data_IF_028134963438
#
_entry.id   IF_028134963438
#
_cell.length_a   1.000
_cell.length_b   1.000
_cell.length_c   1.000
_cell.angle_alpha   90.00
_cell.angle_beta   90.00
_cell.angle_gamma   90.00
#
_symmetry.space_group_name_H-M   'P 1'
#
loop_
_entity.id
_entity.type
_entity.pdbx_description
1 polymer ?
#
# COMPACT_ATOMS: atom_id res chain seq x y z
N UNK A 1 -29.03 11.28 34.09
CA UNK A 1 -29.18 10.19 34.33
C UNK A 1 -28.76 8.69 33.80
N UNK A 2 -28.19 7.77 34.54
CA UNK A 2 -27.62 6.32 33.47
C UNK A 2 -27.99 6.02 31.85
N UNK A 3 -29.76 6.47 31.77
CA UNK A 3 -29.93 5.98 30.67
C UNK A 3 -29.32 7.01 29.75
N UNK A 4 -29.32 7.94 30.09
CA UNK A 4 -28.80 9.78 29.28
C UNK A 4 -27.66 9.55 28.61
N UNK A 5 -26.87 8.81 30.15
CA UNK A 5 -25.46 8.47 29.50
C UNK A 5 -25.39 7.23 28.38
N UNK A 6 -25.94 6.45 28.27
CA UNK A 6 -25.75 5.45 27.60
C UNK A 6 -26.16 5.81 26.31
N UNK A 7 -27.10 6.89 26.15
CA UNK A 7 -27.54 7.02 25.10
C UNK A 7 -26.74 8.01 24.09
N UNK A 8 -26.21 8.64 25.01
CA UNK A 8 -24.39 9.65 24.73
C UNK A 8 -23.47 9.34 23.99
N UNK A 9 -23.29 8.37 24.94
CA UNK A 9 -22.11 7.04 24.42
C UNK A 9 -22.51 6.34 23.35
N UNK A 10 -23.43 5.86 22.78
CA UNK A 10 -24.05 5.08 21.70
C UNK A 10 -23.90 6.52 20.42
N UNK A 11 -24.25 7.55 20.99
CA UNK A 11 -24.41 8.68 19.52
C UNK A 11 -22.87 8.92 19.35
N UNK A 12 -22.05 9.22 20.54
CA UNK A 12 -20.81 9.38 20.27
C UNK A 12 -20.09 7.94 19.28
N UNK A 13 -20.09 7.21 19.09
CA UNK A 13 -19.97 5.75 19.29
C UNK A 13 -20.36 5.78 17.40
N UNK A 14 -21.13 6.16 17.49
CA UNK A 14 -22.18 6.19 15.74
C UNK A 14 -21.22 7.16 15.17
N UNK A 15 -21.28 8.70 15.82
CA UNK A 15 -20.12 9.59 14.91
C UNK A 15 -18.98 9.33 14.82
N UNK A 16 -18.37 8.24 15.79
CA UNK A 16 -16.92 8.08 15.31
C UNK A 16 -16.93 7.36 14.05
N UNK A 17 -18.15 6.41 13.77
CA UNK A 17 -17.70 5.73 13.29
C UNK A 17 -17.93 6.03 11.75
N UNK A 18 -18.69 7.30 11.45
CA UNK A 18 -18.79 7.89 10.50
C UNK A 18 -17.88 8.74 10.18
N UNK A 19 -17.53 9.36 10.88
CA UNK A 19 -16.01 10.55 10.98
C UNK A 19 -14.69 9.67 10.65
N UNK A 20 -14.97 8.03 10.45
CA UNK A 20 -13.55 7.34 10.28
C UNK A 20 -13.95 6.59 8.46
N UNK A 21 -15.30 6.58 8.35
CA UNK A 21 -15.32 6.37 7.02
C UNK A 21 -15.36 7.13 6.15
N UNK A 22 -15.89 8.68 6.76
CA UNK A 22 -15.30 9.91 5.77
C UNK A 22 -13.73 10.26 5.47
N UNK A 23 -13.16 9.84 6.63
CA UNK A 23 -11.87 9.68 6.89
C UNK A 23 -11.23 8.75 5.64
N UNK A 24 -11.42 7.77 5.73
CA UNK A 24 -11.17 6.73 4.48
C UNK A 24 -11.11 7.03 3.44
N UNK A 25 -12.83 7.72 3.02
CA UNK A 25 -12.65 8.16 1.51
C UNK A 25 -12.19 9.13 1.23
N UNK A 26 -11.85 10.14 2.02
CA UNK A 26 -10.89 11.60 1.43
C UNK A 26 -9.71 11.08 1.09
N UNK A 27 -8.94 10.23 2.59
CA UNK A 27 -7.43 9.34 2.44
C UNK A 27 -7.39 8.59 1.28
N UNK A 28 -8.37 7.88 0.54
CA UNK A 28 -8.87 7.07 -0.48
C UNK A 28 -8.52 8.30 -1.70
N UNK A 29 -9.26 9.62 -1.51
CA UNK A 29 -9.20 10.15 -2.97
C UNK A 29 -8.06 10.65 -3.07
N UNK A 30 -7.14 11.62 -1.94
CA UNK A 30 -6.03 11.91 -2.50
C UNK A 30 -4.91 11.12 -2.21
N UNK A 31 -4.71 9.92 -1.62
CA UNK A 31 -4.13 8.98 -2.12
C UNK A 31 -3.79 8.94 -3.59
N UNK A 32 -5.26 8.00 -4.15
CA UNK A 32 -5.43 8.12 -5.45
C UNK A 32 -4.95 9.03 -6.66
N UNK A 33 -5.55 10.66 -5.99
CA UNK A 33 -4.68 12.04 -6.98
C UNK A 33 -3.41 11.85 -7.25
N UNK A 34 -2.21 11.16 -6.67
CA UNK A 34 -1.20 11.04 -6.52
C UNK A 34 -0.59 9.85 -7.13
N UNK A 35 -1.71 8.55 -7.32
CA UNK A 35 -1.59 7.39 -7.73
C UNK A 35 -1.02 7.59 -9.58
N UNK A 36 0.61 7.31 -10.07
CA UNK A 36 1.18 7.45 -11.15
C UNK A 36 0.36 5.77 -11.65
N UNK A 37 0.11 6.48 -13.14
CA UNK A 37 -0.09 5.07 -13.99
C UNK A 37 0.94 4.29 -14.28
N UNK A 38 0.75 3.08 -14.02
CA UNK A 38 1.97 2.08 -13.66
C UNK A 38 2.52 2.38 -14.72
N UNK A 39 3.99 1.95 -15.48
CA UNK A 39 4.80 1.72 -16.22
C UNK A 39 4.28 0.68 -17.56
N UNK A 40 3.68 0.86 -18.68
CA UNK A 40 3.85 -0.41 -19.35
C UNK A 40 5.42 -1.08 -19.76
N UNK A 41 5.58 -2.02 -19.28
CA UNK A 41 6.48 -2.91 -19.53
C UNK A 41 6.35 -4.04 -20.44
N UNK A 42 7.69 -3.64 -21.38
CA UNK A 42 7.45 -4.61 -22.54
C UNK A 42 8.34 -5.90 -22.57
N UNK A 43 8.11 -7.04 -23.18
CA UNK A 43 8.82 -8.11 -23.23
C UNK A 43 10.60 -7.60 -23.78
N UNK A 44 11.33 -8.18 -23.37
CA UNK A 44 12.58 -7.44 -23.46
C UNK A 44 13.59 -6.27 -22.43
N UNK A 45 12.20 -5.40 -22.20
CA UNK A 45 13.24 -4.48 -21.30
C UNK A 45 13.51 -4.43 -20.45
N UNK A 46 14.83 -3.96 -19.49
CA UNK A 46 15.54 -4.23 -18.65
C UNK A 46 14.82 -3.18 -17.54
N UNK A 47 14.62 -4.09 -16.24
CA UNK A 47 14.00 -3.59 -14.87
C UNK A 47 14.62 -4.17 -13.80
N UNK A 48 14.76 -3.26 -12.94
CA UNK A 48 15.44 -3.09 -11.49
C UNK A 48 14.08 -4.04 -10.85
N UNK A 49 14.59 -5.17 -9.78
CA UNK A 49 13.78 -6.11 -8.82
C UNK A 49 13.97 -5.22 -7.65
N UNK A 50 12.83 -4.97 -6.77
CA UNK A 50 13.28 -4.76 -5.42
C UNK A 50 13.31 -5.77 -4.17
N UNK A 51 14.45 -5.69 -3.67
CA UNK A 51 14.52 -6.98 -2.92
C UNK A 51 13.83 -7.05 -1.28
N UNK A 52 12.53 -6.17 -1.26
CA UNK A 52 12.05 -5.74 -0.46
C UNK A 52 11.14 -7.13 0.46
N UNK A 53 10.85 -7.79 -0.67
CA UNK A 53 9.82 -8.94 -1.08
C UNK A 53 10.51 -10.49 -1.66
N UNK A 54 11.56 -10.24 -1.81
CA UNK A 54 12.88 -11.25 -2.21
C UNK A 54 13.78 -12.07 -0.84
N UNK A 55 13.62 -13.05 -1.09
CA UNK A 55 14.63 -14.07 -0.18
C UNK A 55 15.69 -14.34 -0.65
N UNK A 56 16.55 -13.16 0.56
CA UNK A 56 18.10 -12.79 0.19
C UNK A 56 18.85 -13.80 0.88
N UNK A 57 20.10 -13.95 0.29
CA UNK A 57 21.18 -15.24 1.08
C UNK A 57 21.30 -14.58 2.49
N UNK A 58 21.05 -15.66 3.22
CA UNK A 58 21.50 -15.92 4.76
C UNK A 58 22.96 -15.21 5.06
N UNK A 59 22.74 -14.55 6.56
CA UNK A 59 23.74 -14.38 6.36
C UNK A 59 24.23 -12.53 6.21
N UNK A 60 23.68 -11.73 5.35
CA UNK A 60 23.87 -10.74 5.25
C UNK A 60 22.44 -9.86 6.28
N UNK A 61 23.38 -8.65 6.95
CA UNK A 61 22.01 -7.58 7.57
C UNK A 61 21.57 -7.33 6.38
N UNK A 62 20.10 -7.12 6.96
CA UNK A 62 18.96 -6.07 5.84
C UNK A 62 19.57 -5.13 5.02
N UNK A 63 19.74 -3.79 6.28
CA UNK A 63 20.84 -3.03 6.01
C UNK A 63 21.68 -2.91 5.02
N UNK A 64 22.31 -3.75 4.55
CA UNK A 64 23.90 -3.75 3.75
C UNK A 64 22.79 -5.04 2.45
N UNK A 65 22.08 -5.37 2.37
CA UNK A 65 21.21 -5.64 1.07
C UNK A 65 21.19 -4.24 -0.11
N UNK A 66 21.27 -4.53 -1.09
CA UNK A 66 20.78 -3.17 -1.97
C UNK A 66 19.16 -3.44 -1.93
N UNK A 67 18.80 -2.14 -2.47
CA UNK A 67 17.04 -2.32 -2.31
C UNK A 67 16.66 -2.57 -3.72
N UNK A 68 17.56 -2.52 -4.36
CA UNK A 68 17.19 -2.89 -6.40
C UNK A 68 18.41 -3.86 -6.48
N UNK A 69 18.01 -5.07 -7.01
CA UNK A 69 18.87 -5.63 -7.98
C UNK A 69 18.75 -5.54 -9.36
N UNK A 70 20.16 -5.72 -10.36
CA UNK A 70 19.75 -6.32 -11.41
C UNK A 70 18.99 -5.68 -12.57
N UNK A 71 19.52 -5.16 -13.57
CA UNK A 71 18.67 -5.17 -15.17
C UNK A 71 18.27 -6.38 -16.06
N UNK A 72 17.00 -6.99 -15.27
CA UNK A 72 16.58 -8.85 -15.82
C UNK A 72 15.98 -8.38 -16.79
N UNK A 73 16.09 -8.95 -17.80
CA UNK A 73 14.89 -8.93 -19.15
C UNK A 73 13.60 -9.61 -18.76
N UNK A 74 12.69 -8.59 -19.56
CA UNK A 74 11.21 -9.17 -19.21
C UNK A 74 11.34 -10.41 -20.11
N UNK A 75 10.91 -11.68 -19.58
CA UNK A 75 10.84 -12.51 -20.54
C UNK A 75 8.98 -12.95 -21.23
N UNK A 76 8.16 -13.22 -20.43
CA UNK A 76 6.88 -12.99 -20.92
C UNK A 76 6.40 -11.69 -20.00
N UNK A 77 4.93 -11.29 -20.50
CA UNK A 77 3.92 -10.20 -20.19
C UNK A 77 2.63 -10.41 -19.85
N UNK A 78 2.11 -10.51 -18.79
CA UNK A 78 0.71 -11.17 -18.58
C UNK A 78 0.06 -10.40 -18.33
N UNK A 79 -0.78 -9.37 -18.80
CA UNK A 79 -1.13 -8.05 -18.49
C UNK A 79 -2.95 -9.01 -18.30
N UNK A 80 -3.20 -8.45 -16.73
CA UNK A 80 -4.56 -8.67 -16.35
C UNK A 80 -5.55 -7.86 -17.18
#
# INVERSE_FOLDING_TARGET
>A
GVREFVSIARRNLSAAHDHIIAARTFQTHYANKRRRIEPVLAVGDKVYLSTKNLSMPKGRARSLIPLFIGPYPILEANPE
#
